data_IF_410824585882
#
_entry.id   IF_410824585882
#
_cell.length_a   1.000
_cell.length_b   1.000
_cell.length_c   1.000
_cell.angle_alpha   90.00
_cell.angle_beta   90.00
_cell.angle_gamma   90.00
#
_symmetry.space_group_name_H-M   'P 1'
#
loop_
_entity.id
_entity.type
_entity.pdbx_description
1 polymer ?
#
# COMPACT_ATOMS: atom_id res chain seq x y z
N UNK A 1 -1.36 -18.93 -2.83
CA UNK A 1 -0.30 -18.09 -1.89
C UNK A 1 -1.25 -16.81 -1.50
N UNK A 2 -0.76 -16.32 -0.14
CA UNK A 2 -1.55 -15.15 0.52
C UNK A 2 -0.61 -14.39 1.04
N UNK A 3 -0.50 -12.81 0.51
CA UNK A 3 0.67 -11.89 0.59
C UNK A 3 -0.14 -10.71 1.19
N UNK A 4 0.36 -10.01 2.16
CA UNK A 4 -0.43 -8.88 2.91
C UNK A 4 0.92 -7.92 2.18
N UNK A 5 0.46 -6.70 1.89
CA UNK A 5 1.24 -5.68 0.68
C UNK A 5 0.72 -4.57 1.26
N UNK A 6 1.68 -3.51 1.49
CA UNK A 6 1.34 -2.09 1.60
C UNK A 6 0.64 -1.45 0.43
N UNK A 7 -0.89 -1.12 1.07
CA UNK A 7 -1.53 -0.58 0.13
C UNK A 7 -1.62 0.45 -1.09
N UNK A 8 -0.55 1.54 -1.11
CA UNK A 8 0.53 2.46 -1.70
C UNK A 8 1.30 2.06 -2.36
N UNK A 9 1.75 0.76 -2.69
CA UNK A 9 2.41 -0.38 -3.79
C UNK A 9 1.39 -0.49 -4.69
N UNK A 10 0.20 -0.82 -4.39
CA UNK A 10 -0.59 -1.38 -5.52
C UNK A 10 -1.72 -0.22 -5.77
N UNK A 11 -1.36 1.20 -5.47
CA UNK A 11 -1.85 2.12 -6.36
C UNK A 11 -3.01 2.82 -5.06
N UNK A 12 -3.47 2.28 -3.90
CA UNK A 12 -4.42 2.97 -3.27
C UNK A 12 -3.50 4.47 -2.38
N UNK A 13 -4.16 5.73 -2.57
CA UNK A 13 -3.63 7.05 -2.66
C UNK A 13 -3.80 7.34 -0.88
N UNK A 14 -3.24 6.63 -0.06
CA UNK A 14 -3.05 6.30 1.59
C UNK A 14 -2.21 6.54 1.81
N UNK A 15 -1.10 7.60 1.00
CA UNK A 15 0.16 7.91 1.43
C UNK A 15 -0.13 9.25 2.11
N UNK A 16 1.21 9.66 3.14
CA UNK A 16 1.12 10.60 3.83
C UNK A 16 0.27 12.40 2.90
N UNK A 17 1.23 12.47 2.09
CA UNK A 17 0.70 13.11 0.85
C UNK A 17 -0.34 13.34 -0.10
N UNK A 18 -1.07 12.43 0.20
CA UNK A 18 -2.42 12.08 -0.11
C UNK A 18 -2.25 11.23 -1.73
N UNK A 19 -1.10 10.76 -1.69
CA UNK A 19 -0.61 9.74 -2.93
C UNK A 19 -0.39 8.27 -3.06
N UNK A 20 0.29 7.74 -4.31
CA UNK A 20 0.49 6.27 -3.59
C UNK A 20 1.86 6.05 -3.99
N UNK A 21 2.47 5.02 -4.22
CA UNK A 21 3.87 4.71 -4.43
C UNK A 21 3.41 3.13 -5.22
N UNK A 22 2.20 3.46 -6.20
CA UNK A 22 2.18 2.34 -7.44
C UNK A 22 3.49 1.96 -7.94
N UNK A 23 3.78 0.66 -7.70
CA UNK A 23 5.20 -0.43 -8.32
C UNK A 23 4.74 -1.47 -9.32
N UNK A 24 5.06 -1.17 -10.81
CA UNK A 24 4.51 -1.68 -11.92
C UNK A 24 5.24 -3.28 -11.29
N UNK A 25 6.74 -3.08 -11.00
CA UNK A 25 7.57 -4.84 -10.48
C UNK A 25 7.09 -5.43 -9.66
N UNK A 26 6.25 -4.81 -8.22
CA UNK A 26 5.54 -5.86 -7.61
C UNK A 26 3.71 -6.36 -8.33
N UNK A 27 3.30 -5.80 -8.49
CA UNK A 27 2.06 -6.20 -9.68
C UNK A 27 2.62 -6.68 -10.97
N UNK A 28 3.38 -6.70 -11.95
CA UNK A 28 3.69 -7.86 -12.41
C UNK A 28 4.35 -9.42 -11.47
N UNK A 29 5.06 -9.38 -10.76
CA UNK A 29 5.13 -10.32 -9.72
C UNK A 29 4.24 -10.84 -9.29
N UNK A 30 3.18 -10.13 -8.63
CA UNK A 30 2.33 -10.77 -7.65
C UNK A 30 1.48 -11.38 -9.14
N UNK A 31 0.81 -10.91 -10.46
CA UNK A 31 0.61 -11.92 -11.60
C UNK A 31 1.05 -12.97 -11.96
N UNK A 32 2.52 -12.98 -12.07
CA UNK A 32 3.18 -14.39 -12.37
C UNK A 32 3.53 -15.05 -11.25
N UNK A 33 2.48 -14.73 -10.17
CA UNK A 33 3.29 -15.83 -8.90
C UNK A 33 1.91 -16.39 -8.46
N UNK A 34 0.43 -15.69 -9.34
CA UNK A 34 -0.97 -16.00 -9.32
C UNK A 34 -1.48 -15.68 -7.46
N UNK A 35 -0.33 -14.68 -6.85
CA UNK A 35 -0.81 -14.68 -5.55
C UNK A 35 -2.39 -13.60 -5.62
N UNK A 36 -2.57 -14.45 -4.35
CA UNK A 36 -3.69 -13.39 -3.87
C UNK A 36 -3.10 -12.23 -2.36
N UNK A 37 -3.55 -11.10 -3.10
CA UNK A 37 -3.37 -9.93 -1.90
C UNK A 37 -4.40 -9.34 -1.23
N UNK A 38 -3.68 -9.03 -0.20
CA UNK A 38 -4.39 -8.42 0.89
C UNK A 38 -3.81 -6.51 0.62
N UNK A 39 -4.11 -5.65 0.76
CA UNK A 39 -3.78 -4.40 0.79
C UNK A 39 -3.91 -4.27 1.96
N UNK A 40 -3.31 -3.16 2.90
CA UNK A 40 -2.78 -2.87 4.00
C UNK A 40 -2.86 -1.53 4.35
N UNK A 41 -3.29 -0.41 4.98
CA UNK A 41 -2.28 0.53 5.14
C UNK A 41 -2.81 1.20 6.43
N UNK A 42 -1.19 0.48 7.30
CA UNK A 42 -1.32 0.70 9.07
C UNK A 42 -1.56 1.75 9.37
N UNK A 43 -1.90 2.99 8.56
CA UNK A 43 -2.13 4.35 9.17
C UNK A 43 -3.12 4.67 9.05
N UNK A 44 -3.76 4.33 8.17
CA UNK A 44 -5.13 4.89 8.02
C UNK A 44 -6.53 3.90 9.22
N UNK A 45 -5.86 2.51 8.71
CA UNK A 45 -6.42 1.32 9.29
C UNK A 45 -6.24 1.52 11.61
N UNK A 46 -5.26 2.38 11.34
CA UNK A 46 -5.18 2.92 12.55
C UNK A 46 -5.97 4.57 12.74
N UNK A 47 -6.52 4.72 12.04
CA UNK A 47 -7.14 6.01 12.61
C UNK A 47 -6.68 7.34 11.71
N UNK A 48 -5.15 7.39 11.39
CA UNK A 48 -4.75 8.30 10.60
C UNK A 48 -5.67 8.97 9.46
N UNK A 49 -5.73 10.27 9.09
CA UNK A 49 -6.33 10.40 7.61
C UNK A 49 -5.50 10.59 6.71
N UNK A 50 -5.56 10.58 5.54
CA UNK A 50 -5.19 11.21 4.44
C UNK A 50 -5.66 12.42 3.53
N UNK A 51 -4.68 13.31 3.34
CA UNK A 51 -2.98 13.40 3.78
C UNK A 51 -3.06 13.29 4.88
N UNK A 52 -1.98 13.74 5.82
CA UNK A 52 -1.36 13.45 7.33
C UNK A 52 0.02 13.83 6.82
N UNK A 53 -0.01 14.59 8.67
CA UNK A 53 2.24 15.23 8.72
C UNK A 53 2.66 13.87 8.74
N UNK A 54 4.33 14.22 8.12
CA UNK A 54 5.47 12.67 8.14
C UNK A 54 5.47 12.76 9.44
N UNK A 55 5.79 11.40 9.99
CA UNK A 55 6.20 10.95 11.40
C UNK A 55 7.31 10.20 11.31
N UNK A 56 8.28 10.29 12.06
CA UNK A 56 9.90 9.29 12.47
C UNK A 56 9.72 8.70 13.40
N UNK A 57 10.57 7.47 13.91
CA UNK A 57 10.43 7.01 15.25
C UNK A 57 11.93 7.16 15.72
#
# INVERSE_FOLDING_TARGET
>A
MKIVCSACLLGTDCKYNGGNNYSEKLASFITEQGAQVIPVCPEVMGGLPTPRVPSEI
#
